data_IF_666740736377
#
_entry.id   IF_666740736377
#
_cell.length_a   1.000
_cell.length_b   1.000
_cell.length_c   1.000
_cell.angle_alpha   90.00
_cell.angle_beta   90.00
_cell.angle_gamma   90.00
#
_symmetry.space_group_name_H-M   'P 1'
#
loop_
_entity.id
_entity.type
_entity.pdbx_description
1 polymer ?
#
# COMPACT_ATOMS: atom_id res chain seq x y z
N UNK A 1 8.04 -4.90 -8.65
CA UNK A 1 6.40 -4.57 -8.67
C UNK A 1 5.77 -3.56 -9.12
N UNK A 2 4.62 -3.95 -10.22
CA UNK A 2 3.93 -2.61 -10.56
C UNK A 2 3.06 -2.54 -9.31
N UNK A 3 2.96 -0.77 -9.38
CA UNK A 3 2.07 -0.54 -8.28
C UNK A 3 0.75 0.73 -8.97
N UNK A 4 -0.35 0.50 -8.57
CA UNK A 4 -0.93 1.78 -9.20
C UNK A 4 -1.71 2.56 -8.25
N UNK A 5 -2.22 3.76 -7.87
CA UNK A 5 -2.50 4.52 -6.87
C UNK A 5 -4.15 3.73 -7.08
N UNK A 6 -4.93 3.13 -5.72
CA UNK A 6 -6.13 3.12 -5.44
C UNK A 6 -5.58 1.04 -5.22
N UNK A 7 -4.34 0.60 -5.49
CA UNK A 7 -4.01 -1.15 -5.63
C UNK A 7 -4.08 -1.02 -4.09
N UNK A 8 -4.65 -1.86 -3.22
CA UNK A 8 -4.91 -2.49 -1.96
C UNK A 8 -4.07 -3.72 -1.76
N UNK A 9 -3.02 -3.10 -0.45
CA UNK A 9 -1.62 -4.26 -0.46
C UNK A 9 -2.03 -4.20 1.25
N UNK A 10 -1.38 -5.58 1.08
CA UNK A 10 -1.31 -6.29 2.82
C UNK A 10 0.53 -6.29 2.85
N UNK A 11 0.55 -5.53 4.01
CA UNK A 11 1.83 -5.49 4.83
C UNK A 11 2.46 -6.73 5.75
N UNK A 12 3.57 -6.62 5.86
CA UNK A 12 4.29 -7.54 6.71
C UNK A 12 3.58 -7.47 8.43
N UNK A 13 3.67 -6.24 8.65
CA UNK A 13 3.19 -5.64 10.12
C UNK A 13 1.88 -5.17 9.97
N UNK A 14 0.99 -5.65 10.86
CA UNK A 14 0.02 -4.93 11.76
C UNK A 14 -0.03 -3.45 11.63
N UNK A 15 -0.43 -2.44 11.51
CA UNK A 15 -0.43 -0.91 11.99
C UNK A 15 -1.11 -0.83 13.50
N UNK A 16 -0.42 -0.08 14.08
CA UNK A 16 -1.09 -0.08 15.74
C UNK A 16 -2.48 -0.36 16.20
N UNK A 17 -3.30 0.08 14.69
CA UNK A 17 -4.41 0.08 15.32
C UNK A 17 -5.37 -1.59 14.68
N UNK A 18 -4.49 -2.30 14.73
CA UNK A 18 -4.31 -3.49 13.94
C UNK A 18 -5.30 -4.29 12.74
N UNK A 19 -4.73 -3.11 11.93
CA UNK A 19 -4.98 -3.06 10.56
C UNK A 19 -3.91 -3.36 9.77
N UNK A 20 -3.71 -4.12 8.35
CA UNK A 20 -2.54 -4.65 7.68
C UNK A 20 -2.96 -4.50 6.27
N UNK A 21 -3.81 -3.61 6.47
CA UNK A 21 -4.20 -3.74 4.46
C UNK A 21 -4.48 -2.36 4.21
N UNK A 22 -3.82 -1.73 3.79
CA UNK A 22 -3.48 0.00 3.28
C UNK A 22 -3.78 -0.06 1.34
N UNK A 23 -4.53 1.63 1.23
CA UNK A 23 -4.94 1.69 -0.27
C UNK A 23 -3.73 2.83 -0.31
N UNK A 24 -2.79 2.56 -1.39
CA UNK A 24 -1.78 3.21 -2.20
C UNK A 24 -2.22 4.20 -3.10
N UNK A 25 -2.31 5.58 -2.55
CA UNK A 25 -2.73 7.06 -2.44
C UNK A 25 -1.73 7.57 -4.04
N UNK A 26 -0.17 7.12 -3.58
CA UNK A 26 0.45 7.53 -4.45
C UNK A 26 1.76 6.68 -4.79
N UNK A 27 1.96 7.04 -6.02
CA UNK A 27 3.17 6.13 -6.16
C UNK A 27 4.54 6.92 -6.92
N UNK A 28 5.07 7.14 -7.02
CA UNK A 28 6.17 7.43 -7.15
C UNK A 28 7.84 7.42 -6.95
N UNK A 29 8.66 8.04 -6.55
CA UNK A 29 10.27 7.91 -6.06
C UNK A 29 9.68 7.54 -4.45
N UNK A 30 8.75 7.81 -3.04
CA UNK A 30 8.39 6.99 -2.06
C UNK A 30 6.81 6.76 -2.71
N UNK A 31 6.45 6.03 -1.77
CA UNK A 31 5.24 5.38 -1.76
C UNK A 31 4.42 5.98 -0.95
N UNK A 32 3.17 6.48 -1.20
CA UNK A 32 2.17 7.20 0.16
C UNK A 32 1.04 6.27 0.32
N UNK A 33 0.42 5.45 1.35
CA UNK A 33 -0.19 4.47 1.75
C UNK A 33 -1.61 5.01 3.32
N UNK A 34 -2.54 4.80 2.52
CA UNK A 34 -3.19 4.58 3.71
C UNK A 34 -4.05 3.70 4.25
N UNK A 35 -3.68 3.57 5.44
CA UNK A 35 -5.06 3.16 6.62
C UNK A 35 -6.34 2.83 6.27
N UNK A 36 -7.00 1.67 5.80
CA UNK A 36 -8.09 1.18 5.43
C UNK A 36 -8.95 1.39 7.00
N UNK A 37 -8.37 1.19 7.73
CA UNK A 37 -9.33 1.28 8.68
C UNK A 37 -8.85 2.51 9.84
N UNK A 38 -7.88 3.36 10.03
CA UNK A 38 -8.15 4.25 11.07
C UNK A 38 -7.36 5.48 9.73
N UNK A 39 -7.63 5.12 8.25
CA UNK A 39 -7.43 6.18 7.69
C UNK A 39 -5.76 6.93 7.57
N UNK A 40 -4.70 6.21 8.13
CA UNK A 40 -3.70 7.60 8.50
C UNK A 40 -2.94 7.18 7.53
N UNK A 41 -2.08 8.18 7.01
CA UNK A 41 -1.41 8.13 5.70
C UNK A 41 0.45 8.00 6.26
N UNK A 42 0.97 6.79 5.43
CA UNK A 42 2.27 6.63 6.11
C UNK A 42 2.80 7.06 4.66
N UNK A 43 4.30 7.17 4.70
CA UNK A 43 4.61 7.37 3.35
C UNK A 43 6.46 6.22 3.69
N UNK A 44 6.78 6.02 2.39
CA UNK A 44 8.06 5.02 2.61
C UNK A 44 8.52 4.97 1.12
N UNK A 45 10.01 5.26 1.51
CA UNK A 45 10.74 4.94 0.25
C UNK A 45 10.45 3.86 -0.20
N UNK A 46 10.27 3.71 -1.78
CA UNK A 46 10.16 2.61 -2.53
C UNK A 46 10.91 1.37 -2.24
N UNK A 47 11.90 1.01 -2.02
CA UNK A 47 12.71 -0.27 -1.67
C UNK A 47 12.38 -0.55 -0.59
N UNK A 48 12.24 0.49 0.76
CA UNK A 48 11.37 -0.20 2.02
C UNK A 48 9.92 -0.37 2.00
N UNK A 49 9.04 0.19 1.04
CA UNK A 49 8.04 -0.29 0.74
C UNK A 49 8.13 -1.87 -0.02
N UNK A 50 8.84 -2.25 -0.57
CA UNK A 50 8.72 -3.47 -1.55
C UNK A 50 9.51 -4.58 -0.53
N UNK A 51 10.07 -4.21 0.87
CA UNK A 51 10.78 -4.97 1.56
C UNK A 51 9.68 -5.38 2.43
N UNK A 52 8.61 -4.21 2.87
CA UNK A 52 7.57 -4.41 3.62
C UNK A 52 6.44 -4.93 3.36
N UNK A 53 6.04 -5.24 2.02
CA UNK A 53 4.79 -5.25 1.49
C UNK A 53 4.51 -6.93 1.75
N UNK A 54 3.86 -7.01 2.26
CA UNK A 54 3.47 -8.69 1.99
C UNK A 54 2.70 -9.58 0.64
N UNK A 55 2.01 -8.75 0.14
CA UNK A 55 1.13 -8.85 -1.52
C UNK A 55 0.16 -8.23 -1.73
N UNK A 56 -0.17 -7.78 -2.83
CA UNK A 56 -1.19 -7.13 -3.13
C UNK A 56 -2.09 -7.95 -3.42
N UNK A 57 -3.48 -7.29 -2.67
CA UNK A 57 -4.46 -7.77 -2.59
C UNK A 57 -5.52 -7.71 -3.74
N UNK A 58 -5.76 -6.52 -4.35
CA UNK A 58 -6.05 -5.65 -5.46
C UNK A 58 -5.50 -4.62 -6.09
N UNK A 59 -5.57 -4.68 -7.33
CA UNK A 59 -4.82 -4.07 -8.26
C UNK A 59 -5.69 -2.96 -9.15
N UNK A 60 -5.86 -1.42 -8.65
CA UNK A 60 -6.72 -0.73 -9.25
C UNK A 60 -6.82 -0.70 -10.71
N UNK A 61 -5.04 -0.98 -11.39
CA UNK A 61 -5.03 -0.64 -12.82
C UNK A 61 -4.74 -1.18 -13.66
N UNK A 62 -4.63 -2.43 -12.94
CA UNK A 62 -4.95 -3.81 -14.09
C UNK A 62 -6.90 -4.04 -14.28
N UNK A 63 -7.73 -3.11 -13.54
CA UNK A 63 -9.16 -3.30 -13.98
C UNK A 63 -9.18 -2.79 -14.88
N UNK A 64 -8.17 -1.97 -15.69
CA UNK A 64 -9.02 -1.74 -17.28
C UNK A 64 -8.51 -2.06 -17.92
N UNK A 65 -7.84 -2.97 -18.15
CA UNK A 65 -6.99 -4.11 -19.26
C UNK A 65 -8.27 -4.88 -20.00
#
# INVERSE_FOLDING_TARGET
MLLHVGDLVKMRKAHPCGNDVWRITYVGADIKMRCEKCQRIVMLERPVFEKRVRKLLESAGEAEA
#
